data_IF_289263014227
#
_entry.id   IF_289263014227
#
_cell.length_a   1.000
_cell.length_b   1.000
_cell.length_c   1.000
_cell.angle_alpha   90.00
_cell.angle_beta   90.00
_cell.angle_gamma   90.00
#
_symmetry.space_group_name_H-M   'P 1'
#
loop_
_entity.id
_entity.type
_entity.pdbx_description
1 polymer ?
#
# COMPACT_ATOMS: atom_id res chain seq x y z
N UNK A 1 -14.82 18.12 -5.48
CA UNK A 1 -14.05 17.30 -6.47
C UNK A 1 -12.72 16.52 -5.48
N UNK A 2 -12.57 15.22 -6.02
CA UNK A 2 -11.40 14.37 -5.30
C UNK A 2 -10.69 14.01 -6.48
N UNK A 3 -9.36 14.62 -6.36
CA UNK A 3 -8.29 13.66 -6.89
C UNK A 3 -7.40 12.83 -5.98
N UNK A 4 -7.17 11.30 -6.26
CA UNK A 4 -6.53 10.29 -5.84
C UNK A 4 -4.94 10.13 -6.54
N UNK A 5 -3.89 10.60 -5.73
CA UNK A 5 -2.94 11.34 -6.52
C UNK A 5 -1.74 9.98 -6.22
N UNK A 6 -1.24 9.07 -7.16
CA UNK A 6 0.03 7.96 -6.39
C UNK A 6 0.83 9.04 -6.64
N UNK A 7 2.26 8.59 -5.88
CA UNK A 7 3.66 9.51 -5.69
C UNK A 7 4.60 8.48 -6.32
N UNK A 8 4.19 7.65 -6.45
CA UNK A 8 5.48 6.33 -7.01
C UNK A 8 5.96 6.28 -5.53
N UNK A 9 7.07 5.46 -6.32
CA UNK A 9 8.00 4.78 -4.78
C UNK A 9 9.18 5.64 -5.08
N UNK A 10 9.47 7.04 -5.54
CA UNK A 10 10.67 7.39 -5.35
C UNK A 10 9.79 9.00 -4.99
N UNK A 11 8.89 8.84 -3.86
CA UNK A 11 8.25 9.94 -3.47
C UNK A 11 8.27 11.17 -4.65
N UNK A 12 8.71 12.57 -4.41
CA UNK A 12 8.61 13.17 -5.60
C UNK A 12 9.36 13.37 -6.53
N UNK A 13 10.02 12.41 -6.72
CA UNK A 13 10.89 12.38 -8.16
C UNK A 13 9.72 11.40 -9.26
N UNK A 14 8.87 10.78 -8.68
CA UNK A 14 7.90 9.80 -9.44
C UNK A 14 6.79 10.85 -9.81
N UNK A 15 6.78 12.20 -9.09
CA UNK A 15 5.62 12.81 -9.62
C UNK A 15 5.92 13.01 -11.26
N UNK A 16 4.42 12.90 -11.97
CA UNK A 16 4.47 13.16 -13.85
C UNK A 16 4.00 14.54 -13.68
N UNK A 17 4.08 15.20 -14.82
CA UNK A 17 3.37 16.48 -15.31
C UNK A 17 2.05 16.86 -14.64
N UNK A 18 1.35 15.82 -14.74
CA UNK A 18 -0.21 15.50 -14.68
C UNK A 18 -0.33 15.41 -12.79
N UNK A 19 0.23 14.40 -12.41
CA UNK A 19 0.38 15.50 -10.72
C UNK A 19 0.51 16.49 -9.89
N UNK A 20 1.24 16.91 -11.01
CA UNK A 20 2.01 18.34 -10.66
C UNK A 20 1.08 19.46 -10.82
N UNK A 21 0.27 19.31 -11.71
CA UNK A 21 -0.56 20.18 -12.34
C UNK A 21 -1.81 19.85 -11.75
N UNK A 22 -2.47 19.06 -11.09
CA UNK A 22 -3.56 18.71 -10.04
C UNK A 22 -2.96 19.21 -8.92
N UNK A 23 -1.88 18.86 -8.14
CA UNK A 23 -1.26 19.53 -6.65
C UNK A 23 -1.35 21.20 -7.09
N UNK A 24 -0.91 21.64 -7.89
CA UNK A 24 -1.44 23.26 -8.01
C UNK A 24 -2.32 23.72 -8.08
N UNK A 25 -3.53 22.79 -8.83
CA UNK A 25 -4.91 23.20 -8.81
C UNK A 25 -5.81 22.91 -7.95
N UNK A 26 -5.10 22.17 -6.54
CA UNK A 26 -6.08 22.02 -5.52
C UNK A 26 -6.45 23.26 -4.76
N UNK A 27 -7.53 23.03 -3.77
CA UNK A 27 -7.72 24.18 -2.59
C UNK A 27 -7.09 23.16 -1.52
N UNK A 28 -7.03 21.75 -1.44
CA UNK A 28 -6.78 21.32 -0.19
C UNK A 28 -5.93 20.16 -0.47
N UNK A 29 -4.46 19.68 -0.13
CA UNK A 29 -3.86 18.47 -0.44
C UNK A 29 -3.81 18.17 0.97
N UNK A 30 -3.90 16.66 0.93
CA UNK A 30 -3.73 15.86 1.92
C UNK A 30 -2.77 14.64 1.46
N UNK A 31 -1.74 13.92 2.34
CA UNK A 31 -0.97 12.94 2.14
C UNK A 31 -1.50 11.97 2.99
N UNK A 32 -1.45 11.01 2.68
CA UNK A 32 -2.05 9.57 3.08
C UNK A 32 -0.17 8.99 4.32
N UNK A 33 -0.56 8.80 5.33
CA UNK A 33 0.19 8.42 6.51
C UNK A 33 0.31 7.33 6.86
N UNK A 34 -0.86 6.26 6.49
CA UNK A 34 -1.55 5.25 7.38
C UNK A 34 -0.97 3.79 6.47
N UNK A 35 -1.13 3.78 4.76
CA UNK A 35 -1.28 2.88 4.17
C UNK A 35 0.22 2.60 3.56
N UNK A 36 1.08 3.43 3.60
CA UNK A 36 2.73 2.91 3.15
C UNK A 36 3.33 4.39 4.30
N UNK A 37 4.73 3.62 4.14
CA UNK A 37 5.59 4.60 4.70
C UNK A 37 6.55 5.49 3.42
N UNK A 38 6.73 6.28 3.62
CA UNK A 38 7.46 7.01 2.27
C UNK A 38 8.80 7.54 2.83
N UNK A 39 9.82 7.89 2.00
CA UNK A 39 10.87 9.08 2.55
C UNK A 39 10.88 10.02 3.68
N UNK A 40 11.45 10.11 4.82
CA UNK A 40 11.44 10.90 5.93
C UNK A 40 10.85 11.89 5.98
N UNK A 41 11.26 12.44 4.52
CA UNK A 41 11.32 13.94 4.05
C UNK A 41 10.91 13.71 3.11
N UNK A 42 9.42 13.00 2.66
CA UNK A 42 8.39 13.33 1.91
C UNK A 42 7.18 14.69 1.86
N UNK A 43 7.18 14.96 3.17
CA UNK A 43 6.44 15.56 3.31
C UNK A 43 6.95 17.15 3.18
N UNK A 44 8.10 17.41 3.53
CA UNK A 44 9.02 18.39 3.25
C UNK A 44 8.58 19.08 2.02
N UNK A 45 9.23 17.95 1.64
CA UNK A 45 9.79 18.04 -0.33
C UNK A 45 8.62 18.20 -0.97
N UNK A 46 7.29 17.54 -0.89
CA UNK A 46 5.85 17.53 -1.16
C UNK A 46 5.39 19.13 -1.03
N UNK A 47 5.44 19.86 0.26
CA UNK A 47 4.99 21.05 0.80
C UNK A 47 6.21 22.35 -0.23
N UNK A 48 7.63 22.07 -0.31
CA UNK A 48 8.51 22.63 -1.40
C UNK A 48 8.15 22.82 -2.99
N UNK A 49 7.88 21.71 -3.44
CA UNK A 49 7.52 21.53 -5.06
C UNK A 49 6.22 21.50 -5.09
N UNK A 50 5.47 21.85 -4.05
CA UNK A 50 4.08 22.29 -4.32
C UNK A 50 3.68 23.67 -3.73
N UNK A 51 4.61 24.02 -3.43
CA UNK A 51 4.29 25.44 -2.56
C UNK A 51 3.26 25.99 -2.05
N UNK A 52 2.44 24.78 -1.16
CA UNK A 52 1.46 25.07 -0.27
C UNK A 52 1.90 23.94 0.79
N UNK A 53 0.58 24.26 1.84
CA UNK A 53 0.61 23.70 2.77
C UNK A 53 -0.18 21.85 2.54
N UNK A 54 0.45 21.04 3.12
CA UNK A 54 0.01 19.61 3.11
C UNK A 54 -0.40 18.95 4.29
N UNK A 55 -1.61 18.42 4.25
CA UNK A 55 -2.12 17.83 5.62
C UNK A 55 -1.69 16.37 5.79
N UNK A 56 -1.32 15.78 6.80
CA UNK A 56 -0.85 14.61 7.13
C UNK A 56 -2.56 14.25 7.34
N UNK A 57 -2.77 12.65 6.35
CA UNK A 57 -4.25 12.05 7.05
C UNK A 57 -4.05 10.85 7.34
N UNK A 58 -3.95 10.75 8.60
CA UNK A 58 -4.26 9.65 9.64
C UNK A 58 -5.11 8.52 9.72
N UNK A 59 -5.14 7.72 9.50
CA UNK A 59 -6.38 6.38 9.38
C UNK A 59 -7.65 6.96 9.41
N UNK A 60 -7.97 7.43 10.71
CA UNK A 60 -9.32 8.50 11.34
C UNK A 60 -9.55 8.62 9.96
N UNK A 61 -9.39 9.94 9.55
CA UNK A 61 -9.32 10.97 8.97
C UNK A 61 -9.72 10.05 7.59
N UNK A 62 -9.15 9.32 6.40
CA UNK A 62 -9.47 8.31 5.82
C UNK A 62 -10.79 7.02 5.70
N UNK A 63 -10.99 6.94 7.05
CA UNK A 63 -11.51 5.70 6.66
C UNK A 63 -12.99 6.15 7.69
N UNK A 64 -12.80 7.42 8.32
CA UNK A 64 -14.39 8.00 8.58
C UNK A 64 -14.56 8.84 7.71
N UNK A 65 -14.07 8.83 6.34
CA UNK A 65 -14.42 9.76 4.87
C UNK A 65 -14.55 11.15 5.68
N UNK A 66 -14.25 11.58 6.34
CA UNK A 66 -14.16 13.26 6.87
C UNK A 66 -13.50 14.43 5.52
N UNK A 67 -12.79 13.62 4.87
CA UNK A 67 -12.12 14.16 3.38
C UNK A 67 -12.89 14.94 2.41
N UNK A 68 -14.24 13.69 2.09
CA UNK A 68 -15.00 13.91 1.38
C UNK A 68 -15.94 15.05 1.81
N UNK A 69 -16.07 15.84 2.62
CA UNK A 69 -16.75 16.77 3.42
C UNK A 69 -16.51 18.10 2.76
N UNK A 70 -14.95 18.21 2.46
CA UNK A 70 -14.17 19.24 1.67
C UNK A 70 -14.60 19.09 0.44
N UNK A 71 -14.23 17.75 -0.17
CA UNK A 71 -14.37 17.18 -1.37
C UNK A 71 -15.36 17.86 -2.34
N UNK A 72 -16.93 17.82 -1.25
CA UNK A 72 -18.40 18.61 -1.36
C UNK A 72 -18.37 19.87 -2.22
N UNK A 73 -17.09 20.78 -1.83
CA UNK A 73 -17.22 22.16 -2.13
C UNK A 73 -15.38 22.86 -2.63
N UNK A 74 -14.86 21.93 -2.57
CA UNK A 74 -13.33 22.08 -2.66
C UNK A 74 -12.96 21.42 -3.49
N UNK A 75 -11.96 22.01 -4.58
CA UNK A 75 -10.15 20.56 -5.41
C UNK A 75 -9.71 19.69 -3.91
N UNK A 76 -9.81 19.06 -3.55
CA UNK A 76 -9.04 18.54 -3.01
C UNK A 76 -8.62 17.17 -3.43
N UNK A 77 -7.04 16.86 -3.10
CA UNK A 77 -5.78 16.23 -3.57
C UNK A 77 -5.61 15.04 -2.55
N UNK A 78 -6.15 14.06 -3.02
CA UNK A 78 -5.23 12.89 -1.79
C UNK A 78 -4.25 12.18 -2.15
N UNK A 79 -2.96 12.58 -1.83
CA UNK A 79 -1.67 11.90 -2.02
C UNK A 79 -1.57 10.29 -1.54
N UNK A 80 -0.96 9.90 -1.97
CA UNK A 80 -0.87 8.34 -2.19
C UNK A 80 0.65 7.80 -2.28
N UNK A 81 1.34 7.18 -1.19
CA UNK A 81 2.95 6.78 -1.69
C UNK A 81 2.41 5.26 -2.41
N UNK A 82 3.37 5.28 -3.64
CA UNK A 82 2.95 4.16 -4.45
C UNK A 82 2.07 5.02 -5.39
N UNK A 83 0.96 3.88 -5.51
CA UNK A 83 -0.41 4.09 -6.32
C UNK A 83 -1.52 3.87 -5.45
N UNK A 84 -2.48 4.55 -5.62
CA UNK A 84 -3.80 5.45 -5.50
C UNK A 84 -4.60 4.04 -5.51
N UNK A 85 -4.96 3.54 -6.22
CA UNK A 85 -5.73 2.15 -6.49
C UNK A 85 -4.84 0.57 -5.90
N UNK A 86 -4.32 1.05 -5.54
CA UNK A 86 -3.58 -0.71 -4.71
C UNK A 86 -4.12 -0.77 -3.30
N UNK A 87 -4.62 0.08 -2.68
CA UNK A 87 -5.04 0.14 -1.31
C UNK A 87 -6.83 -0.07 -1.26
N UNK A 88 -7.22 -0.82 -0.60
CA UNK A 88 -8.76 -1.03 -0.80
C UNK A 88 -9.73 -0.29 0.08
N UNK A 89 -9.07 0.66 1.15
CA UNK A 89 -9.24 2.25 1.25
C UNK A 89 -9.51 3.19 0.77
N UNK A 90 -8.77 3.34 -0.15
CA UNK A 90 -8.81 4.45 -1.06
C UNK A 90 -9.92 4.06 -2.16
N UNK A 91 -10.09 2.99 -2.97
CA UNK A 91 -11.08 2.55 -3.59
C UNK A 91 -12.73 2.75 -2.88
N UNK A 92 -12.48 2.42 -1.72
CA UNK A 92 -13.86 3.01 -0.60
C UNK A 92 -13.78 4.12 -0.35
N UNK A 93 -13.20 5.00 -0.28
CA UNK A 93 -13.36 6.86 -0.70
C UNK A 93 -13.55 7.44 -2.09
N UNK A 94 -13.27 6.78 -3.01
CA UNK A 94 -13.62 6.77 -4.46
C UNK A 94 -14.96 5.80 -4.49
N UNK A 95 -15.64 5.15 -3.72
CA UNK A 95 -16.74 4.70 -4.24
C UNK A 95 -17.78 5.83 -3.04
N UNK A 96 -17.46 6.11 -2.06
CA UNK A 96 -18.22 7.05 -1.29
C UNK A 96 -18.29 8.38 -1.74
N UNK A 97 -17.09 9.05 -2.45
CA UNK A 97 -16.99 10.35 -3.11
C UNK A 97 -18.25 9.93 -4.77
N UNK A 98 -18.15 8.60 -5.38
CA UNK A 98 -18.91 8.57 -6.43
C UNK A 98 -20.73 8.74 -6.04
N UNK A 99 -20.82 7.84 -4.86
CA UNK A 99 -22.23 8.36 -4.44
C UNK A 99 -22.82 9.81 -3.66
N UNK A 100 -21.75 10.32 -3.63
CA UNK A 100 -22.31 11.45 -3.30
C UNK A 100 -22.30 12.89 -4.45
N UNK A 101 -22.06 12.42 -5.68
CA UNK A 101 -21.83 12.99 -6.79
C UNK A 101 -20.31 13.90 -7.05
N UNK A 102 -19.51 13.57 -5.87
CA UNK A 102 -18.39 14.09 -6.06
C UNK A 102 -17.63 13.81 -7.67
N UNK A 103 -17.21 14.59 -8.62
CA UNK A 103 -16.43 14.27 -9.41
C UNK A 103 -14.91 13.63 -8.95
N UNK A 104 -14.65 11.79 -9.04
CA UNK A 104 -13.06 11.98 -8.88
C UNK A 104 -12.31 11.60 -10.01
N UNK A 105 -10.84 12.06 -9.74
CA UNK A 105 -9.49 12.07 -11.17
C UNK A 105 -8.91 10.97 -9.94
N UNK A 106 -8.25 9.88 -10.95
CA UNK A 106 -7.29 9.49 -10.76
C UNK A 106 -6.12 9.65 -11.25
N UNK A 107 -4.78 8.98 -10.91
CA UNK A 107 -3.74 9.62 -11.03
C UNK A 107 -3.00 8.00 -10.51
N UNK A 108 -2.46 7.45 -11.79
CA UNK A 108 -1.99 6.03 -11.57
C UNK A 108 -0.31 6.60 -11.30
N UNK A 109 0.36 5.56 -10.68
CA UNK A 109 1.74 5.72 -10.28
C UNK A 109 2.42 4.24 -9.96
N UNK A 110 3.47 4.25 -10.17
CA UNK A 110 4.56 3.00 -9.74
C UNK A 110 4.19 2.34 -8.31
N UNK A 111 3.65 1.28 -8.56
CA UNK A 111 2.85 0.21 -7.09
C UNK A 111 3.90 -0.32 -6.74
N UNK A 112 4.09 -1.25 -5.76
CA UNK A 112 5.50 -1.80 -5.04
C UNK A 112 4.61 -3.09 -5.27
N UNK A 113 3.53 -3.50 -5.42
CA UNK A 113 2.72 -5.08 -5.66
C UNK A 113 3.46 -5.07 -6.98
N UNK A 114 3.35 -4.17 -7.90
CA UNK A 114 3.71 -4.28 -9.47
C UNK A 114 5.46 -4.27 -9.67
N UNK A 115 5.95 -3.40 -9.08
CA UNK A 115 7.20 -3.12 -9.50
C UNK A 115 8.27 -4.21 -8.64
N UNK A 116 8.01 -4.80 -7.45
CA UNK A 116 8.76 -5.40 -7.08
C UNK A 116 9.20 -6.88 -7.60
N UNK A 117 8.30 -7.48 -8.05
CA UNK A 117 8.27 -8.34 -8.85
C UNK A 117 9.43 -8.59 -10.18
N UNK A 118 9.44 -7.37 -10.67
CA UNK A 118 10.51 -7.01 -11.82
C UNK A 118 11.82 -6.31 -11.47
N UNK A 119 11.84 -6.30 -10.17
CA UNK A 119 13.10 -5.53 -9.50
C UNK A 119 13.76 -6.96 -9.22
N UNK A 120 13.30 -7.70 -9.27
CA UNK A 120 14.00 -9.10 -8.82
C UNK A 120 14.09 -10.33 -9.59
N UNK A 121 13.91 -9.65 -10.96
CA UNK A 121 13.61 -10.90 -12.19
C UNK A 121 12.73 -11.54 -12.43
N UNK A 122 11.95 -11.76 -11.71
CA UNK A 122 10.62 -12.75 -11.50
C UNK A 122 9.40 -11.90 -12.81
N UNK A 123 8.93 -13.18 -13.04
CA UNK A 123 8.22 -12.88 -14.80
C UNK A 123 6.45 -12.17 -13.93
N UNK A 124 6.05 -11.13 -14.07
CA UNK A 124 4.79 -10.96 -13.59
C UNK A 124 3.59 -11.93 -13.99
N UNK A 125 3.52 -12.63 -15.33
CA UNK A 125 2.43 -13.59 -15.24
C UNK A 125 2.74 -14.98 -14.27
N UNK A 126 3.74 -15.18 -13.77
CA UNK A 126 4.27 -16.13 -12.63
C UNK A 126 3.67 -15.61 -11.21
N UNK A 127 3.67 -14.21 -10.80
CA UNK A 127 3.05 -13.78 -9.60
C UNK A 127 1.82 -13.71 -9.43
N UNK A 128 1.32 -15.17 -8.20
CA UNK A 128 0.09 -14.55 -7.50
C UNK A 128 -0.70 -13.85 -6.94
N UNK A 129 -1.53 -13.85 -6.60
CA UNK A 129 -2.44 -12.86 -5.69
C UNK A 129 -1.66 -12.45 -4.51
N UNK A 130 -1.35 -10.96 -3.55
CA UNK A 130 -0.54 -10.52 -2.69
C UNK A 130 -1.16 -11.25 -1.81
N UNK A 131 -0.79 -11.56 -0.69
CA UNK A 131 -0.83 -11.89 1.00
C UNK A 131 -0.56 -10.80 1.90
N UNK A 132 -1.82 -9.85 2.33
CA UNK A 132 -0.63 -9.44 3.80
C UNK A 132 -0.35 -10.10 5.03
N UNK A 133 0.73 -10.03 5.67
CA UNK A 133 1.01 -10.90 6.75
C UNK A 133 1.09 -9.34 7.93
N UNK A 134 -0.13 -9.97 8.98
CA UNK A 134 -0.41 -8.97 9.73
C UNK A 134 0.16 -9.08 11.16
N UNK A 135 0.31 -8.10 11.99
CA UNK A 135 0.95 -8.24 13.19
C UNK A 135 0.02 -9.12 14.22
N UNK A 136 0.89 -10.34 14.84
CA UNK A 136 0.18 -11.70 15.39
C UNK A 136 -0.12 -10.82 17.09
N UNK A 137 -0.87 -11.87 17.39
CA UNK A 137 -0.85 -11.60 19.09
C UNK A 137 -1.55 -13.03 19.44
N UNK A 138 -1.85 -13.20 21.20
CA UNK A 138 -2.12 -14.51 21.28
C UNK A 138 -3.27 -15.10 21.07
N UNK A 139 -4.16 -13.96 20.95
CA UNK A 139 -5.96 -13.62 20.24
C UNK A 139 -5.87 -13.62 18.91
N UNK A 140 -4.86 -13.21 18.09
CA UNK A 140 -4.96 -13.08 16.43
C UNK A 140 -3.89 -13.61 15.74
N UNK A 141 -3.63 -15.09 15.80
CA UNK A 141 -2.72 -15.52 14.78
C UNK A 141 -3.40 -16.11 13.17
N UNK A 142 -3.33 -15.47 12.39
CA UNK A 142 -4.29 -15.56 11.05
C UNK A 142 -3.75 -16.71 10.35
N UNK A 143 -3.75 -17.97 10.96
CA UNK A 143 -3.43 -19.18 9.92
C UNK A 143 -3.62 -19.10 8.22
N UNK A 144 -4.37 -18.28 7.96
CA UNK A 144 -5.49 -18.22 6.93
C UNK A 144 -4.52 -17.88 5.78
N UNK A 145 -2.93 -17.02 6.07
CA UNK A 145 -2.01 -16.35 5.29
C UNK A 145 -1.27 -17.64 4.94
N UNK A 146 -0.68 -18.44 5.23
CA UNK A 146 -0.46 -20.10 4.84
C UNK A 146 -1.75 -20.39 3.56
N UNK A 147 -2.42 -20.61 4.08
CA UNK A 147 -3.73 -21.05 3.11
C UNK A 147 -3.44 -20.57 1.52
N UNK A 148 -3.15 -18.65 2.19
CA UNK A 148 -3.36 -18.40 0.53
C UNK A 148 -1.63 -18.76 -0.27
N UNK A 149 -0.40 -18.34 0.61
CA UNK A 149 0.89 -18.68 0.10
C UNK A 149 0.39 -20.14 -0.55
N UNK A 150 0.05 -21.03 -0.07
CA UNK A 150 -0.07 -22.78 -0.59
C UNK A 150 -0.57 -22.42 -1.39
N UNK A 151 -1.73 -22.20 -1.98
CA UNK A 151 -2.86 -22.17 -2.93
C UNK A 151 -1.65 -21.68 -4.30
N UNK A 152 -0.90 -20.29 -3.68
CA UNK A 152 -0.65 -19.64 -5.02
C UNK A 152 0.90 -21.00 -5.44
N UNK A 153 1.27 -21.31 -4.24
CA UNK A 153 2.59 -22.30 -4.73
C UNK A 153 1.81 -22.94 -5.57
N UNK A 154 0.96 -23.93 -5.44
CA UNK A 154 0.16 -25.15 -5.74
C UNK A 154 -0.34 -24.85 -7.03
N UNK A 155 -0.52 -23.58 -7.13
CA UNK A 155 -0.93 -22.92 -9.01
C UNK A 155 0.29 -22.62 -9.57
N UNK A 156 1.96 -23.26 -8.98
CA UNK A 156 2.92 -22.77 -9.75
C UNK A 156 3.27 -21.33 -10.21
N UNK A 157 2.87 -20.26 -8.41
CA UNK A 157 2.72 -18.68 -8.78
C UNK A 157 3.51 -18.48 -7.51
N UNK A 158 4.72 -17.43 -7.76
CA UNK A 158 5.14 -16.67 -6.66
C UNK A 158 4.21 -15.67 -5.85
N UNK A 159 4.17 -15.37 -4.39
CA UNK A 159 3.50 -14.84 -3.57
C UNK A 159 4.39 -13.88 -3.19
N UNK A 160 3.46 -12.32 -3.64
CA UNK A 160 3.57 -11.41 -2.56
C UNK A 160 3.27 -11.31 -0.96
N UNK A 161 4.23 -11.00 -0.33
CA UNK A 161 3.58 -10.99 0.68
C UNK A 161 3.83 -9.43 1.43
N UNK A 162 2.54 -8.96 1.97
CA UNK A 162 2.81 -7.47 2.10
C UNK A 162 2.55 -7.48 3.96
N UNK A 163 3.66 -6.76 4.33
CA UNK A 163 4.41 -6.44 5.45
C UNK A 163 3.82 -5.40 5.72
N UNK A 164 2.90 -6.09 6.88
CA UNK A 164 1.89 -4.92 8.29
C UNK A 164 2.61 -3.70 7.88
N UNK A 165 2.11 -2.65 8.63
CA UNK A 165 2.68 -1.64 9.26
C UNK A 165 1.78 -1.05 10.50
N UNK A 166 2.89 -0.82 11.31
CA UNK A 166 2.17 0.09 13.05
C UNK A 166 2.92 0.90 13.41
N UNK A 167 2.07 2.15 13.66
CA UNK A 167 2.78 3.18 14.36
C UNK A 167 4.36 3.79 13.82
N UNK A 168 3.86 3.66 11.94
CA UNK A 168 4.62 4.26 10.74
C UNK A 168 6.05 3.37 11.01
N UNK A 169 6.00 2.22 11.10
CA UNK A 169 6.82 1.08 11.03
C UNK A 169 6.83 0.03 10.69
N UNK A 170 7.65 -0.73 9.64
CA UNK A 170 7.20 -1.79 9.39
C UNK A 170 7.21 -3.09 10.17
N UNK A 171 7.05 -3.97 10.35
CA UNK A 171 7.11 -5.43 10.52
C UNK A 171 8.74 -5.92 10.28
N UNK A 172 9.74 -5.80 11.37
CA UNK A 172 10.97 -6.27 11.09
C UNK A 172 11.29 -7.11 10.49
N UNK A 173 11.95 -7.59 8.90
CA UNK A 173 11.91 -9.03 8.15
C UNK A 173 12.18 -10.08 8.97
N UNK A 174 12.89 -10.01 9.91
CA UNK A 174 13.17 -11.22 10.99
C UNK A 174 11.94 -11.61 11.49
N UNK A 175 11.57 -10.72 12.22
CA UNK A 175 9.94 -11.02 12.84
C UNK A 175 9.11 -11.85 12.18
N UNK A 176 8.69 -11.09 10.73
CA UNK A 176 8.15 -11.06 9.84
C UNK A 176 8.14 -12.97 8.97
N UNK A 177 9.66 -13.28 9.09
CA UNK A 177 10.15 -14.75 8.57
C UNK A 177 9.75 -15.66 10.04
N UNK A 178 9.58 -15.03 11.45
CA UNK A 178 9.90 -16.01 12.04
C UNK A 178 7.99 -16.27 12.51
N UNK A 179 7.24 -15.15 12.02
CA UNK A 179 5.59 -15.43 11.86
C UNK A 179 5.18 -16.37 11.06
N UNK A 180 6.22 -16.60 10.52
CA UNK A 180 5.33 -17.15 9.12
C UNK A 180 5.78 -18.59 9.45
N UNK A 181 7.22 -19.13 9.57
CA UNK A 181 7.61 -19.96 10.55
C UNK A 181 6.93 -20.41 11.61
N UNK A 182 6.02 -20.05 12.07
CA UNK A 182 5.32 -20.58 13.27
C UNK A 182 4.13 -20.70 12.46
N UNK A 183 3.63 -19.67 11.81
CA UNK A 183 2.35 -20.31 11.09
C UNK A 183 2.43 -21.85 9.90
N UNK A 184 3.33 -21.87 9.35
CA UNK A 184 3.73 -23.27 8.43
C UNK A 184 3.70 -24.46 9.36
N UNK A 185 4.69 -23.94 10.78
CA UNK A 185 4.71 -25.16 11.83
C UNK A 185 3.48 -25.26 12.28
N UNK A 186 2.64 -24.56 12.86
CA UNK A 186 1.09 -24.63 12.67
C UNK A 186 0.51 -25.69 12.20
N UNK A 187 0.21 -25.43 10.96
CA UNK A 187 -0.50 -25.85 9.55
C UNK A 187 0.20 -27.32 9.05
N UNK A 188 1.49 -27.56 9.95
CA UNK A 188 2.15 -29.00 9.33
C UNK A 188 2.43 -28.64 7.61
N UNK A 189 2.83 -27.96 7.14
CA UNK A 189 3.19 -27.60 5.90
C UNK A 189 3.90 -27.51 5.58
N UNK A 190 5.18 -27.04 6.60
CA UNK A 190 6.43 -28.06 6.08
C UNK A 190 7.44 -27.60 6.96
N UNK A 191 8.18 -28.95 7.75
CA UNK A 191 9.47 -28.74 8.50
C UNK A 191 10.61 -28.67 7.86
N UNK A 192 11.08 -28.74 6.98
CA UNK A 192 12.14 -28.52 6.02
C UNK A 192 12.74 -26.98 5.43
N UNK A 193 13.75 -26.09 6.33
CA UNK A 193 14.08 -24.78 5.65
C UNK A 193 14.28 -24.73 4.22
N UNK A 194 14.95 -25.91 3.45
CA UNK A 194 15.05 -25.67 1.70
C UNK A 194 13.37 -25.94 1.33
N UNK A 195 12.57 -26.76 1.54
CA UNK A 195 11.24 -26.42 1.37
C UNK A 195 10.86 -25.13 1.32
N UNK A 196 10.60 -25.00 2.42
CA UNK A 196 9.69 -23.47 2.74
C UNK A 196 10.64 -22.26 1.93
N UNK A 197 11.78 -22.23 2.26
CA UNK A 197 12.47 -21.02 1.39
C UNK A 197 11.98 -21.22 -0.09
N UNK A 198 11.51 -22.30 -1.19
CA UNK A 198 10.86 -21.63 -2.07
C UNK A 198 9.36 -21.70 -2.32
N UNK A 199 8.73 -21.91 -1.24
CA UNK A 199 7.11 -20.80 -1.25
C UNK A 199 7.24 -19.83 -0.79
N UNK A 200 8.58 -19.32 -0.24
CA UNK A 200 8.72 -18.11 0.72
C UNK A 200 9.79 -16.88 -0.13
N UNK A 201 9.85 -16.46 -1.23
CA UNK A 201 10.21 -15.75 -1.96
C UNK A 201 8.93 -14.23 -1.65
N UNK A 202 9.42 -13.81 -0.01
CA UNK A 202 9.17 -13.03 0.60
C UNK A 202 9.09 -11.42 -0.49
N UNK A 203 8.43 -10.65 -0.60
CA UNK A 203 8.49 -9.38 -0.76
C UNK A 203 8.45 -8.18 0.41
N UNK A 204 9.67 -7.56 0.52
CA UNK A 204 10.31 -6.58 0.83
C UNK A 204 10.49 -5.55 0.15
N UNK A 205 9.22 -4.68 0.11
CA UNK A 205 9.63 -3.20 -0.19
C UNK A 205 10.55 -2.52 0.85
N UNK A 206 11.74 -2.47 1.44
CA UNK A 206 12.16 -1.05 1.92
C UNK A 206 12.46 -0.07 0.94
#
# INVERSE_FOLDING_TARGET
MLNIIGIGLRGTGSLTLDEFDALRTSDIVYLDIYTSIGPKDILEKLRNIADREIIPADRNMIESESILKDAEKLNVSLLVIGDGLTATTHNQLRYSAMEKGIKVKIFENASAVNTAAGKIGLLHYKVGPPVSLPFVSSNFFPLSVIDKVKRNYDSGLHTPILIDLKDGQNMPFASAWNIIMEMQKRKGVCNNRRKCMRCLEAFISG
#
